data_IF_138925606592
#
_entry.id   IF_138925606592
#
_cell.length_a   1.000
_cell.length_b   1.000
_cell.length_c   1.000
_cell.angle_alpha   90.00
_cell.angle_beta   90.00
_cell.angle_gamma   90.00
#
_symmetry.space_group_name_H-M   'P 1'
#
loop_
_entity.id
_entity.type
_entity.pdbx_description
1 polymer ?
#
# COMPACT_ATOMS: atom_id res chain seq x y z
N UNK A 1 -12.97 -6.87 -3.46
CA UNK A 1 -13.77 -5.61 -4.37
C UNK A 1 -15.13 -5.18 -2.88
N UNK A 2 -14.39 -5.41 -1.39
CA UNK A 2 -14.95 -4.92 -0.83
C UNK A 2 -14.69 -3.61 -0.29
N UNK A 3 -13.52 -3.27 -0.33
CA UNK A 3 -13.16 -2.00 0.39
C UNK A 3 -13.35 -1.01 -0.73
N UNK A 4 -12.78 -0.72 -1.89
CA UNK A 4 -13.23 0.23 -2.91
C UNK A 4 -14.85 0.70 -3.05
N UNK A 5 -15.77 -0.18 -2.62
CA UNK A 5 -16.84 0.51 -2.55
C UNK A 5 -17.06 1.35 -1.24
N UNK A 6 -16.70 0.74 -0.04
CA UNK A 6 -16.76 1.19 1.29
C UNK A 6 -16.54 3.08 0.94
N UNK A 7 -15.18 3.00 0.59
CA UNK A 7 -14.33 4.17 0.60
C UNK A 7 -14.61 5.72 -0.24
N UNK A 8 -15.88 5.27 -1.32
CA UNK A 8 -16.51 5.65 -2.28
C UNK A 8 -17.30 6.70 -1.76
N UNK A 9 -18.32 5.59 0.00
CA UNK A 9 -19.63 6.41 0.15
C UNK A 9 -18.85 7.42 1.20
N UNK A 10 -18.02 7.47 1.56
CA UNK A 10 -17.61 8.13 2.54
C UNK A 10 -16.55 9.48 2.07
N UNK A 11 -16.32 9.52 0.92
CA UNK A 11 -14.97 11.36 0.35
C UNK A 11 -15.69 11.73 -0.85
N UNK A 12 -17.15 12.21 -0.39
CA UNK A 12 -17.90 13.11 -1.76
C UNK A 12 -17.89 13.86 -1.43
N UNK A 13 -16.58 14.54 -0.70
CA UNK A 13 -16.09 16.02 -1.29
C UNK A 13 -14.86 16.35 -1.39
N UNK A 14 -13.57 15.37 -1.37
CA UNK A 14 -12.26 15.40 -1.80
C UNK A 14 -12.28 14.89 -3.15
N UNK A 15 -11.39 15.66 -3.75
CA UNK A 15 -10.50 15.02 -5.05
C UNK A 15 -10.10 13.96 -5.23
N UNK A 16 -10.75 12.40 -5.65
CA UNK A 16 -10.32 11.16 -5.05
C UNK A 16 -8.93 10.86 -5.49
N UNK A 17 -7.88 11.53 -6.35
CA UNK A 17 -6.88 12.32 -6.31
C UNK A 17 -5.56 12.48 -5.30
N UNK A 18 -6.34 13.08 -4.35
CA UNK A 18 -5.16 13.20 -3.02
C UNK A 18 -5.03 12.24 -2.10
N UNK A 19 -5.89 11.00 -2.54
CA UNK A 19 -6.22 10.26 -1.48
C UNK A 19 -5.90 8.81 -1.86
N UNK A 20 -5.48 8.18 -2.99
CA UNK A 20 -5.22 7.20 -3.28
C UNK A 20 -4.01 6.67 -2.62
N UNK A 21 -2.90 6.51 -3.11
CA UNK A 21 -1.42 6.77 -2.05
C UNK A 21 -1.68 6.17 -0.72
N UNK A 22 -2.21 7.42 -0.11
CA UNK A 22 -1.90 7.26 1.26
C UNK A 22 -3.05 5.99 1.69
N UNK A 23 -3.77 6.16 1.16
CA UNK A 23 -4.80 4.81 1.24
C UNK A 23 -4.53 3.64 1.16
N UNK A 24 -3.92 3.47 0.07
CA UNK A 24 -3.68 2.28 -0.53
C UNK A 24 -2.40 1.80 0.29
N UNK A 25 -1.42 2.24 0.28
CA UNK A 25 -0.52 1.58 1.46
C UNK A 25 -0.74 1.62 2.68
N UNK A 26 -1.25 2.48 3.32
CA UNK A 26 -1.94 1.86 4.98
C UNK A 26 -3.07 0.52 4.73
N UNK A 27 -3.66 0.63 3.62
CA UNK A 27 -4.05 -0.38 3.38
C UNK A 27 -3.47 -2.06 3.17
N UNK A 28 -2.70 -2.25 2.45
CA UNK A 28 -1.54 -2.93 2.10
C UNK A 28 -0.59 -3.22 3.59
N UNK A 29 -0.27 -2.10 4.06
CA UNK A 29 0.58 -2.42 5.06
C UNK A 29 0.05 -3.41 6.01
N UNK A 30 -1.48 -2.93 6.78
CA UNK A 30 -2.25 -3.62 7.41
C UNK A 30 -2.41 -5.29 7.27
N UNK A 31 -3.04 -5.95 5.96
CA UNK A 31 -2.75 -6.63 5.24
C UNK A 31 -1.08 -7.86 5.66
N UNK A 32 -0.47 -6.84 5.13
CA UNK A 32 0.78 -7.58 4.91
C UNK A 32 1.53 -7.73 6.89
N UNK A 33 0.93 -6.73 7.65
CA UNK A 33 1.42 -7.27 9.41
C UNK A 33 0.49 -8.48 9.69
N UNK A 34 -0.58 -8.51 8.74
CA UNK A 34 -1.74 -9.75 9.66
C UNK A 34 -1.54 -10.92 8.95
N UNK A 35 -0.67 -11.28 7.97
CA UNK A 35 -0.45 -12.31 7.14
C UNK A 35 1.27 -12.91 7.98
N UNK A 36 2.01 -11.44 8.51
CA UNK A 36 3.70 -11.54 9.16
C UNK A 36 2.57 -12.50 10.74
N UNK A 37 1.80 -12.00 11.15
CA UNK A 37 1.18 -12.37 12.40
C UNK A 37 0.60 -13.96 12.17
N UNK A 38 -0.40 -14.13 11.04
CA UNK A 38 -0.54 -15.46 10.87
C UNK A 38 0.78 -16.52 11.40
N UNK A 39 2.02 -15.92 10.18
CA UNK A 39 2.89 -16.69 9.47
C UNK A 39 3.55 -17.58 11.09
N UNK A 40 3.72 -16.09 12.01
CA UNK A 40 4.52 -16.27 13.14
C UNK A 40 3.58 -16.88 14.07
N UNK A 41 2.44 -17.70 14.25
CA UNK A 41 1.86 -18.48 14.81
C UNK A 41 1.33 -17.56 16.11
N UNK A 42 1.41 -16.31 15.96
CA UNK A 42 0.89 -14.84 17.03
C UNK A 42 2.30 -15.36 17.70
N UNK A 43 3.18 -15.44 17.63
CA UNK A 43 4.70 -15.39 18.69
C UNK A 43 4.37 -14.11 18.07
N UNK A 44 5.28 -13.80 20.16
CA UNK A 44 5.11 -12.26 20.63
C UNK A 44 6.82 -11.40 20.03
N UNK A 45 7.37 -12.97 19.74
CA UNK A 45 8.88 -12.04 18.79
C UNK A 45 8.84 -11.85 17.97
N UNK A 46 9.33 -10.41 17.64
CA UNK A 46 9.26 -9.22 16.62
C UNK A 46 10.06 -9.14 15.58
N UNK A 47 11.01 -10.62 15.74
CA UNK A 47 12.06 -10.87 14.44
C UNK A 47 11.75 -11.84 13.82
N UNK A 48 10.68 -12.68 13.70
CA UNK A 48 10.00 -13.43 12.80
C UNK A 48 9.08 -12.55 12.12
N UNK A 49 8.39 -11.57 12.39
CA UNK A 49 7.64 -10.72 11.62
C UNK A 49 8.47 -9.59 10.79
N UNK A 50 9.34 -9.68 11.68
CA UNK A 50 10.42 -8.64 10.30
C UNK A 50 11.07 -9.46 9.44
N UNK A 51 11.58 -10.50 9.52
CA UNK A 51 11.71 -11.39 8.63
C UNK A 51 10.97 -11.96 7.53
N UNK A 52 9.83 -12.31 7.91
CA UNK A 52 8.45 -12.45 7.43
C UNK A 52 8.70 -10.85 6.33
N UNK A 53 8.62 -10.06 6.46
CA UNK A 53 8.44 -8.59 5.72
C UNK A 53 9.41 -8.56 4.63
N UNK A 54 11.19 -9.14 5.07
CA UNK A 54 12.26 -9.12 4.27
C UNK A 54 12.03 -10.35 3.60
N UNK A 55 11.52 -11.44 3.65
CA UNK A 55 11.15 -12.27 2.86
C UNK A 55 10.20 -12.56 1.54
N UNK A 56 9.26 -11.80 1.85
CA UNK A 56 8.35 -10.51 0.39
C UNK A 56 8.86 -10.53 -0.98
N UNK A 57 9.19 -11.43 -2.00
CA UNK A 57 9.79 -10.93 -3.23
C UNK A 57 8.94 -10.25 -4.07
N UNK A 58 7.79 -10.40 -3.84
CA UNK A 58 6.89 -9.45 -4.55
C UNK A 58 5.04 -9.90 -3.89
N UNK A 59 4.78 -8.66 -3.33
CA UNK A 59 3.34 -8.33 -2.34
C UNK A 59 2.79 -7.71 -3.64
N UNK A 60 1.03 -8.36 -3.60
CA UNK A 60 0.27 -7.98 -4.57
C UNK A 60 -0.65 -7.22 -3.97
N UNK A 61 -0.58 -5.95 -3.65
CA UNK A 61 -1.26 -5.18 -3.10
C UNK A 61 -2.58 -3.85 -3.81
N UNK A 62 -3.39 -2.93 -2.73
CA UNK A 62 -3.70 -1.80 -3.95
C UNK A 62 -2.72 -1.02 -4.40
N UNK A 63 -1.43 -0.70 -3.82
CA UNK A 63 -0.56 0.31 -4.60
C UNK A 63 -0.11 -0.52 -5.71
N UNK A 64 -0.63 -1.94 -5.74
CA UNK A 64 0.72 -2.61 -6.92
C UNK A 64 1.19 -4.06 -6.63
N UNK A 65 2.18 -4.05 -7.29
CA UNK A 65 3.47 -5.53 -7.03
C UNK A 65 4.64 -4.65 -6.75
N UNK A 66 4.76 -4.77 -5.33
CA UNK A 66 6.42 -4.72 -5.14
C UNK A 66 6.62 -5.27 -3.89
N UNK A 67 8.34 -5.02 -3.34
CA UNK A 67 9.15 -5.52 -1.78
C UNK A 67 9.51 -5.15 -1.64
N UNK A 68 9.97 -5.08 -0.54
CA UNK A 68 11.27 -4.56 0.47
C UNK A 68 12.71 -5.12 0.24
N UNK A 69 13.23 -3.40 0.44
CA UNK A 69 15.43 -4.07 0.23
C UNK A 69 15.37 -4.03 1.62
N UNK A 70 16.93 -4.22 1.19
CA UNK A 70 17.72 -4.35 2.63
C UNK A 70 17.83 -3.81 3.88
N UNK A 71 17.33 -1.84 3.10
CA UNK A 71 17.38 -1.00 4.26
C UNK A 71 15.47 -0.94 4.88
N UNK A 72 14.46 -1.91 3.99
CA UNK A 72 12.96 -1.74 4.39
C UNK A 72 12.54 -0.85 3.61
N UNK A 73 12.95 0.13 2.37
CA UNK A 73 12.50 0.82 1.37
C UNK A 73 11.70 -0.30 0.48
N UNK A 74 11.11 0.49 -0.02
CA UNK A 74 9.75 -0.20 -1.13
C UNK A 74 10.25 -0.27 -2.64
N UNK A 75 10.75 -1.29 -2.94
CA UNK A 75 10.86 -1.52 -4.57
C UNK A 75 10.15 -1.68 -5.54
N UNK A 76 9.27 -1.68 -6.59
CA UNK A 76 8.62 -1.73 -7.77
C UNK A 76 7.09 -1.22 -7.58
N UNK A 77 6.96 0.20 -6.90
CA UNK A 77 6.08 1.05 -6.75
C UNK A 77 6.11 2.03 -8.14
N UNK A 78 5.47 2.31 -9.19
CA UNK A 78 5.61 3.01 -10.64
C UNK A 78 4.90 4.56 -9.40
N UNK A 79 5.54 5.89 -8.91
CA UNK A 79 4.95 6.71 -8.81
C UNK A 79 4.10 7.31 -9.68
N UNK A 80 2.80 7.92 -9.56
CA UNK A 80 1.84 8.69 -10.87
C UNK A 80 2.87 10.14 -11.03
N UNK A 81 2.72 10.04 -12.31
CA UNK A 81 3.32 11.63 -12.68
C UNK A 81 2.06 12.38 -13.40
N UNK A 82 1.97 13.26 -12.44
CA UNK A 82 1.13 14.96 -12.77
C UNK A 82 1.86 15.97 -13.23
N UNK A 83 1.15 16.38 -14.60
CA UNK A 83 1.58 17.42 -14.74
C UNK A 83 0.18 18.55 -14.93
N UNK A 84 0.86 20.03 -14.64
CA UNK A 84 -0.73 21.21 -14.36
C UNK A 84 -0.27 21.70 -16.00
N UNK A 85 -1.77 21.38 -16.41
CA UNK A 85 -2.03 22.03 -17.99
C UNK A 85 -3.11 22.92 -18.10
N UNK A 86 -3.15 23.98 -18.87
CA UNK A 86 -4.50 24.77 -18.54
C UNK A 86 -5.16 25.53 -17.21
N UNK A 87 -4.00 25.13 -16.20
CA UNK A 87 -4.32 25.48 -14.67
C UNK A 87 -5.51 24.22 -13.85
N UNK A 88 -5.30 23.20 -14.89
CA UNK A 88 -5.79 22.27 -14.27
C UNK A 88 -4.49 20.85 -14.03
N UNK A 89 -4.80 20.02 -13.06
CA UNK A 89 -3.83 18.61 -12.42
C UNK A 89 -4.20 17.56 -13.99
N UNK A 90 -3.38 17.08 -14.85
CA UNK A 90 -3.39 15.67 -15.28
C UNK A 90 -2.69 15.10 -14.90
N UNK A 91 -3.34 13.79 -14.90
CA UNK A 91 -2.47 12.75 -14.43
C UNK A 91 -2.13 10.99 -15.69
N UNK A 92 -0.72 11.40 -15.61
CA UNK A 92 -0.06 10.09 -16.73
C UNK A 92 -0.25 8.87 -15.81
#
# INVERSE_FOLDING_TARGET
MICSSLFSSKASSIPLFAFSYPVAARYDAVYIIAEAIDFCNSDTNTECIRDYIYAIKEFKGALGAYHFDEHGDVVGVIPSRASIQDRKIVVE
#
